data_IF_972543465943
#
_entry.id   IF_972543465943
#
_cell.length_a   1.000
_cell.length_b   1.000
_cell.length_c   1.000
_cell.angle_alpha   90.00
_cell.angle_beta   90.00
_cell.angle_gamma   90.00
#
_symmetry.space_group_name_H-M   'P 1'
#
loop_
_entity.id
_entity.type
_entity.pdbx_description
1 polymer ?
#
# COMPACT_ATOMS: atom_id res chain seq x y z
N UNK A 1 -28.11 -0.23 13.22
CA UNK A 1 -27.83 -1.92 13.40
C UNK A 1 -26.45 -2.03 12.45
N UNK A 2 -24.97 -2.07 12.81
CA UNK A 2 -24.07 -2.20 12.11
C UNK A 2 -24.47 -3.32 10.75
N UNK A 3 -24.13 -2.56 9.69
CA UNK A 3 -24.03 -3.25 8.13
C UNK A 3 -23.26 -4.56 8.59
N UNK A 4 -24.37 -5.55 7.65
CA UNK A 4 -23.43 -6.67 7.76
C UNK A 4 -23.32 -7.24 6.28
N UNK A 5 -21.97 -7.24 5.69
CA UNK A 5 -22.33 -7.45 4.50
C UNK A 5 -22.48 -9.04 4.24
N UNK A 6 -22.14 -10.00 5.44
CA UNK A 6 -22.48 -11.20 4.67
C UNK A 6 -23.64 -11.71 4.30
N UNK A 7 -24.15 -11.14 4.81
CA UNK A 7 -26.00 -11.00 4.26
C UNK A 7 -26.22 -11.00 3.26
N UNK A 8 -25.40 -10.03 2.89
CA UNK A 8 -25.96 -9.44 0.87
C UNK A 8 -26.23 -10.58 0.34
N UNK A 9 -26.66 -11.27 -0.43
CA UNK A 9 -26.71 -12.42 -1.24
C UNK A 9 -25.44 -12.39 -2.36
N UNK A 10 -25.17 -13.57 -2.66
CA UNK A 10 -24.15 -13.71 -3.54
C UNK A 10 -24.09 -13.43 -5.41
N UNK A 11 -25.78 -12.78 -5.69
CA UNK A 11 -26.48 -12.14 -6.75
C UNK A 11 -25.92 -10.76 -6.05
N UNK A 12 -26.93 -10.62 -5.45
CA UNK A 12 -26.61 -8.87 -5.01
C UNK A 12 -25.32 -8.24 -5.00
N UNK A 13 -23.85 -9.28 -4.43
CA UNK A 13 -22.92 -8.35 -4.43
C UNK A 13 -22.19 -8.47 -5.57
N UNK A 14 -22.83 -9.11 -6.39
CA UNK A 14 -21.54 -8.89 -8.32
C UNK A 14 -22.18 -8.03 -8.53
N UNK A 15 -23.62 -7.66 -8.24
CA UNK A 15 -24.30 -6.49 -9.00
C UNK A 15 -23.46 -5.26 -8.51
N UNK A 16 -23.49 -4.94 -6.98
CA UNK A 16 -23.09 -3.92 -6.37
C UNK A 16 -21.26 -3.76 -6.52
N UNK A 17 -20.55 -5.12 -6.22
CA UNK A 17 -19.09 -4.48 -6.92
C UNK A 17 -18.72 -3.96 -8.21
N UNK A 18 -19.88 -4.63 -9.13
CA UNK A 18 -19.62 -4.15 -10.55
C UNK A 18 -20.11 -2.93 -10.40
N UNK A 19 -21.28 -1.83 -10.10
CA UNK A 19 -21.74 -0.54 -9.70
C UNK A 19 -20.33 -0.26 -8.67
N UNK A 20 -19.91 -0.41 -8.03
CA UNK A 20 -18.92 0.61 -7.18
C UNK A 20 -17.58 0.85 -7.90
N UNK A 21 -17.33 -0.38 -8.70
CA UNK A 21 -15.68 -0.10 -9.81
C UNK A 21 -15.65 0.82 -10.28
N UNK A 22 -16.53 1.89 -10.56
CA UNK A 22 -16.93 2.94 -11.65
C UNK A 22 -16.72 4.16 -10.66
N UNK A 23 -16.96 4.20 -9.58
CA UNK A 23 -16.56 5.31 -8.92
C UNK A 23 -15.38 4.84 -7.79
N UNK A 24 -14.98 6.38 -7.18
CA UNK A 24 -14.17 6.40 -6.50
C UNK A 24 -15.11 6.43 -4.80
N UNK A 25 -14.02 5.74 -3.74
CA UNK A 25 -14.37 5.67 -2.84
C UNK A 25 -15.10 7.30 -1.83
N UNK A 26 -13.90 8.26 -2.06
CA UNK A 26 -13.95 9.65 -1.93
C UNK A 26 -15.36 10.05 -2.42
N UNK A 27 -15.88 9.99 -3.82
CA UNK A 27 -17.00 10.42 -4.65
C UNK A 27 -17.97 9.91 -4.22
N UNK A 28 -18.18 8.49 -3.40
CA UNK A 28 -19.54 8.03 -3.11
C UNK A 28 -19.63 8.06 -1.38
N UNK A 29 -18.77 8.58 -0.83
CA UNK A 29 -18.40 9.23 0.71
C UNK A 29 -19.28 10.32 0.34
N UNK A 30 -18.51 11.32 -0.30
CA UNK A 30 -19.41 12.58 -0.51
C UNK A 30 -20.83 12.27 -0.55
N UNK A 31 -20.88 11.80 -1.88
CA UNK A 31 -22.39 11.36 -2.36
C UNK A 31 -23.75 10.60 -0.82
N UNK A 32 -23.02 10.20 -0.18
CA UNK A 32 -23.56 9.83 1.01
C UNK A 32 -24.00 10.72 2.17
N UNK A 33 -22.78 11.46 2.08
CA UNK A 33 -22.89 12.51 2.90
C UNK A 33 -23.92 13.69 2.63
N UNK A 34 -24.23 14.06 1.21
CA UNK A 34 -25.17 15.01 0.61
C UNK A 34 -26.59 14.27 0.84
N UNK A 35 -26.36 12.92 0.23
CA UNK A 35 -28.03 12.44 0.24
C UNK A 35 -28.31 12.46 1.72
N UNK A 36 -27.55 12.26 3.06
CA UNK A 36 -28.22 11.65 4.17
C UNK A 36 -28.69 13.58 4.33
N UNK A 37 -27.23 14.37 4.30
CA UNK A 37 -28.06 15.75 4.72
C UNK A 37 -29.30 15.88 4.13
N UNK A 38 -29.43 15.78 2.65
CA UNK A 38 -30.70 16.01 2.22
C UNK A 38 -31.89 15.51 3.02
N UNK A 39 -32.19 14.14 3.29
CA UNK A 39 -32.57 13.55 4.16
C UNK A 39 -33.38 13.91 5.20
N UNK A 40 -32.40 14.33 6.13
CA UNK A 40 -32.53 15.46 7.56
C UNK A 40 -34.07 16.23 6.97
N UNK A 41 -33.57 17.08 5.92
CA UNK A 41 -34.53 18.38 5.78
C UNK A 41 -36.08 17.95 4.76
N UNK A 42 -35.57 16.67 4.25
CA UNK A 42 -37.06 16.27 3.00
C UNK A 42 -36.99 14.51 3.06
N UNK A 43 -36.37 14.12 4.13
CA UNK A 43 -36.58 12.23 4.33
C UNK A 43 -38.34 11.93 4.74
N UNK A 44 -39.04 12.43 5.92
CA UNK A 44 -40.14 11.98 5.90
C UNK A 44 -40.84 12.51 4.39
N UNK A 45 -41.03 13.06 3.49
CA UNK A 45 -41.67 13.41 2.28
C UNK A 45 -41.61 12.15 1.14
N UNK A 46 -40.46 11.58 1.51
CA UNK A 46 -39.96 10.40 0.53
C UNK A 46 -40.23 8.62 0.73
N UNK A 47 -40.55 8.71 2.11
CA UNK A 47 -41.30 7.37 2.66
C UNK A 47 -42.69 6.59 1.53
N UNK A 48 -43.29 7.89 1.35
CA UNK A 48 -44.55 7.06 0.40
C UNK A 48 -44.05 7.04 -1.08
N UNK A 49 -42.91 7.66 -1.42
CA UNK A 49 -42.28 7.52 -2.98
C UNK A 49 -41.25 6.47 -2.89
N UNK A 50 -41.39 5.08 -1.89
CA UNK A 50 -39.69 4.30 -1.80
C UNK A 50 -38.46 4.60 -1.52
N UNK A 51 -38.29 5.45 -0.42
CA UNK A 51 -37.40 5.78 0.09
C UNK A 51 -37.50 6.03 1.86
N UNK A 52 -37.36 4.71 2.65
CA UNK A 52 -37.80 4.82 3.99
C UNK A 52 -36.57 5.18 5.26
N UNK A 53 -37.05 5.63 6.14
CA UNK A 53 -35.99 5.91 7.38
C UNK A 53 -35.02 4.51 7.06
N UNK A 54 -35.08 3.02 6.90
CA UNK A 54 -34.41 2.45 7.02
C UNK A 54 -33.45 2.21 5.88
N UNK A 55 -33.90 2.39 4.64
CA UNK A 55 -32.76 2.82 3.98
C UNK A 55 -31.91 3.34 4.07
N UNK A 56 -32.44 4.77 4.61
CA UNK A 56 -31.78 5.87 5.54
C UNK A 56 -30.46 5.50 6.39
N UNK A 57 -30.92 4.79 7.28
CA UNK A 57 -29.91 3.96 8.15
C UNK A 57 -28.74 2.98 7.34
N UNK A 58 -29.46 2.39 6.72
CA UNK A 58 -28.39 1.71 5.74
C UNK A 58 -27.39 2.10 4.99
N UNK A 59 -28.08 3.20 4.48
CA UNK A 59 -26.67 4.08 3.76
C UNK A 59 -25.96 5.11 4.71
N UNK A 60 -26.32 5.13 5.58
CA UNK A 60 -25.10 5.67 7.00
C UNK A 60 -24.80 4.67 7.38
N UNK A 61 -25.23 3.79 7.73
CA UNK A 61 -24.18 1.98 8.36
C UNK A 61 -23.32 2.01 7.21
N UNK A 62 -23.65 2.00 5.58
CA UNK A 62 -22.48 1.51 4.98
C UNK A 62 -21.67 2.83 4.41
N UNK A 63 -21.76 4.30 4.55
CA UNK A 63 -21.10 5.28 4.75
C UNK A 63 -19.89 4.89 5.82
N UNK A 64 -20.63 4.87 6.86
CA UNK A 64 -19.33 4.54 8.22
C UNK A 64 -18.60 3.24 8.31
N UNK A 65 -19.46 2.05 7.42
CA UNK A 65 -17.82 1.19 7.21
C UNK A 65 -16.86 1.63 6.39
N UNK A 66 -17.47 2.20 4.63
CA UNK A 66 -16.52 2.73 4.07
C UNK A 66 -15.10 4.02 4.44
N UNK A 67 -15.88 4.42 5.55
CA UNK A 67 -14.99 5.31 6.29
C UNK A 67 -13.81 4.49 6.97
N UNK A 68 -14.33 3.10 8.00
CA UNK A 68 -13.39 2.27 8.77
C UNK A 68 -12.26 2.06 7.17
N UNK A 69 -13.13 1.34 6.48
CA UNK A 69 -12.06 0.75 5.73
C UNK A 69 -11.28 1.30 4.50
N UNK A 70 -12.01 2.41 4.68
CA UNK A 70 -10.68 3.54 4.09
C UNK A 70 -9.67 3.79 4.87
N UNK A 71 -9.80 4.22 6.00
CA UNK A 71 -8.62 3.93 7.38
C UNK A 71 -7.71 2.88 7.06
N UNK A 72 -8.41 1.83 7.26
CA UNK A 72 -7.57 0.40 7.17
C UNK A 72 -6.73 0.51 5.63
N UNK A 73 -7.14 0.66 5.07
CA UNK A 73 -6.22 1.22 3.48
C UNK A 73 -5.17 2.11 3.53
N UNK A 74 -5.09 2.83 3.91
CA UNK A 74 -3.97 4.33 4.24
C UNK A 74 -3.17 3.63 5.40
N UNK A 75 -3.62 2.89 6.53
CA UNK A 75 -2.51 2.48 7.32
C UNK A 75 -1.64 1.38 6.82
N UNK A 76 -2.17 0.31 6.04
CA UNK A 76 -1.96 -0.72 5.44
C UNK A 76 -0.73 0.00 4.29
N UNK A 77 -1.02 0.78 3.30
CA UNK A 77 -0.27 1.68 1.91
C UNK A 77 1.11 2.55 3.20
N UNK A 78 0.65 2.65 4.20
CA UNK A 78 1.65 3.77 4.82
C UNK A 78 2.98 2.14 5.11
N UNK A 79 2.39 1.50 5.98
CA UNK A 79 3.30 0.35 6.61
C UNK A 79 3.84 -0.47 5.31
N UNK A 80 3.36 -0.50 3.68
CA UNK A 80 3.78 -1.10 2.90
C UNK A 80 5.42 -0.03 2.26
N UNK A 81 5.16 1.45 2.22
CA UNK A 81 6.09 2.32 2.16
C UNK A 81 7.07 2.56 2.92
N UNK A 82 6.69 1.82 4.31
CA UNK A 82 7.35 2.05 5.65
C UNK A 82 8.53 0.42 5.48
N UNK A 83 7.85 -0.67 5.29
CA UNK A 83 8.62 -1.86 4.61
C UNK A 83 9.48 -1.92 3.35
N UNK A 84 8.65 -1.35 2.57
CA UNK A 84 10.07 -0.79 1.07
C UNK A 84 11.14 -0.39 1.14
N UNK A 85 11.01 0.68 2.10
CA UNK A 85 12.13 1.54 2.52
C UNK A 85 12.88 0.56 3.68
N UNK A 86 12.51 0.19 4.67
CA UNK A 86 13.27 -0.89 5.29
C UNK A 86 13.99 -2.04 4.89
N UNK A 87 13.07 -2.59 3.73
CA UNK A 87 13.87 -3.58 2.60
C UNK A 87 15.24 -3.37 1.83
N UNK A 88 14.78 -2.15 1.04
CA UNK A 88 15.87 -1.39 -0.03
C UNK A 88 16.81 -1.01 0.90
N UNK A 89 16.86 -0.21 2.44
CA UNK A 89 17.97 -0.30 3.36
C UNK A 89 18.24 -1.43 4.15
N UNK A 90 17.95 -2.30 4.26
CA UNK A 90 18.40 -3.74 4.48
C UNK A 90 19.41 -4.06 3.57
N UNK A 91 18.66 -4.22 2.23
CA UNK A 91 19.75 -4.89 1.21
C UNK A 91 21.19 -3.40 0.93
N UNK A 92 20.96 -1.96 0.92
CA UNK A 92 21.75 -1.27 0.80
C UNK A 92 22.76 -1.71 2.18
N UNK A 93 22.52 -1.75 3.70
CA UNK A 93 23.38 -1.77 4.10
C UNK A 93 24.04 -3.45 4.40
N UNK A 94 23.28 -4.63 3.89
CA UNK A 94 23.85 -5.74 3.57
C UNK A 94 25.12 -5.80 2.59
N UNK A 95 24.73 -5.41 1.60
CA UNK A 95 25.80 -4.86 0.21
C UNK A 95 27.15 -4.32 1.21
N UNK A 96 26.95 -2.96 1.97
CA UNK A 96 27.91 -2.90 2.47
C UNK A 96 28.66 -3.43 3.28
N UNK A 97 28.24 -4.41 4.38
CA UNK A 97 29.03 -4.98 5.23
C UNK A 97 29.62 -6.10 4.41
N UNK A 98 28.84 -6.61 3.69
CA UNK A 98 29.56 -7.51 2.69
C UNK A 98 30.99 -7.18 2.02
N UNK A 99 30.94 -5.99 1.30
CA UNK A 99 31.97 -5.43 0.33
C UNK A 99 33.11 -5.14 1.49
N UNK A 100 32.81 -4.50 3.00
CA UNK A 100 33.79 -4.76 4.01
C UNK A 100 34.70 -5.77 4.55
N UNK A 101 33.47 -6.87 4.93
CA UNK A 101 34.15 -7.68 5.36
C UNK A 101 34.65 -8.82 4.02
N UNK A 102 34.64 -8.96 2.97
CA UNK A 102 35.54 -9.51 2.07
C UNK A 102 37.12 -8.37 1.91
N UNK A 103 37.12 -7.01 2.09
CA UNK A 103 38.06 -6.48 2.24
C UNK A 103 38.99 -6.41 2.99
N UNK A 104 38.33 -6.76 4.62
CA UNK A 104 39.13 -7.39 5.57
C UNK A 104 39.65 -8.88 5.63
N UNK A 105 38.66 -9.69 4.85
CA UNK A 105 39.56 -10.93 4.45
C UNK A 105 40.50 -11.23 3.39
N UNK A 106 40.42 -10.52 2.60
CA UNK A 106 42.00 -9.96 1.37
C UNK A 106 42.92 -9.74 2.50
N UNK A 107 42.82 -8.53 3.27
CA UNK A 107 43.44 -8.00 4.11
C UNK A 107 44.30 -9.47 4.81
N UNK A 108 43.28 -10.44 5.60
CA UNK A 108 43.65 -11.59 6.44
C UNK A 108 44.71 -12.38 5.36
N UNK A 109 44.00 -12.38 4.44
CA UNK A 109 44.40 -13.41 3.03
C UNK A 109 46.07 -13.20 3.38
N UNK A 110 46.10 -11.64 2.99
CA UNK A 110 47.96 -11.76 2.63
C UNK A 110 48.94 -11.73 4.04
N UNK A 111 48.06 -11.38 5.38
CA UNK A 111 48.66 -12.14 6.19
C UNK A 111 48.86 -13.75 6.64
N UNK A 112 48.23 -14.45 5.95
CA UNK A 112 48.24 -15.84 6.49
C UNK A 112 48.89 -16.58 5.45
N UNK A 113 49.01 -15.92 4.08
CA UNK A 113 50.31 -16.01 2.96
C UNK A 113 51.79 -15.86 4.19
N UNK A 114 51.96 -14.79 4.26
CA UNK A 114 53.06 -14.47 5.03
C UNK A 114 53.64 -15.73 5.53
N UNK A 115 52.28 -16.02 6.69
CA UNK A 115 52.98 -16.34 8.30
C UNK A 115 52.99 -18.13 7.07
N UNK A 116 52.41 -18.62 6.33
CA UNK A 116 52.15 -19.89 5.49
C UNK A 116 51.46 -20.87 5.89
N UNK A 117 50.27 -20.21 6.19
CA UNK A 117 49.23 -20.65 6.70
C UNK A 117 48.36 -21.27 5.38
N UNK A 118 48.74 -21.64 4.42
CA UNK A 118 48.22 -22.32 3.30
C UNK A 118 46.67 -22.69 2.94
N UNK A 119 46.39 -23.53 3.74
CA UNK A 119 44.83 -23.81 4.14
C UNK A 119 43.44 -22.76 4.22
N UNK A 120 44.39 -22.07 5.41
CA UNK A 120 43.28 -20.61 5.38
C UNK A 120 43.36 -20.03 4.68
N UNK A 121 44.75 -19.72 3.74
CA UNK A 121 44.16 -18.73 2.08
C UNK A 121 43.95 -19.58 1.62
N UNK A 122 43.84 -20.69 1.63
CA UNK A 122 43.13 -21.28 0.20
C UNK A 122 41.20 -21.33 0.47
N UNK A 123 40.96 -21.71 1.60
CA UNK A 123 39.56 -21.59 2.08
C UNK A 123 38.93 -20.22 1.84
N UNK A 124 40.05 -18.84 2.03
CA UNK A 124 39.42 -17.61 1.94
C UNK A 124 39.57 -17.28 0.26
N UNK A 125 40.17 -18.04 -0.83
CA UNK A 125 39.84 -17.39 -1.59
C UNK A 125 38.73 -18.06 -2.92
N UNK A 126 38.89 -19.31 -2.15
CA UNK A 126 37.66 -20.03 -2.32
C UNK A 126 36.08 -19.34 -2.05
N UNK A 127 35.79 -18.97 -1.03
CA UNK A 127 35.33 -18.14 -0.62
C UNK A 127 34.57 -16.62 -1.72
N UNK A 128 35.72 -15.68 -1.50
CA UNK A 128 35.70 -14.91 -1.89
C UNK A 128 35.29 -14.95 -3.90
N UNK A 129 35.73 -16.23 -4.15
CA UNK A 129 35.65 -16.32 -5.75
C UNK A 129 34.18 -16.74 -5.63
N UNK A 130 33.60 -17.85 -5.15
CA UNK A 130 31.99 -18.32 -5.10
C UNK A 130 31.08 -16.77 -4.44
N UNK A 131 31.47 -16.20 -3.84
CA UNK A 131 30.66 -15.01 -3.17
C UNK A 131 31.42 -13.61 -3.64
N UNK A 132 31.57 -13.53 -5.02
CA UNK A 132 32.26 -12.42 -6.04
C UNK A 132 31.23 -11.50 -6.55
N UNK A 133 30.22 -12.15 -6.92
CA UNK A 133 28.64 -11.47 -7.06
C UNK A 133 27.88 -11.40 -5.83
N UNK A 134 27.49 -9.84 -5.60
CA UNK A 134 26.33 -9.80 -4.55
C UNK A 134 24.59 -10.34 -4.91
N UNK A 135 24.50 -11.49 -4.43
CA UNK A 135 22.72 -11.84 -4.08
C UNK A 135 22.06 -10.41 -4.40
N UNK A 136 21.03 -11.17 -5.25
CA UNK A 136 19.95 -9.50 -5.95
C UNK A 136 18.57 -10.09 -4.92
N UNK A 137 18.58 -10.88 -3.97
CA UNK A 137 17.39 -11.01 -3.03
C UNK A 137 17.96 -11.34 -1.41
N UNK A 138 16.79 -10.58 -0.53
CA UNK A 138 17.61 -10.42 1.02
C UNK A 138 18.18 -11.97 1.20
N UNK A 139 17.36 -13.17 1.28
CA UNK A 139 18.06 -14.28 1.99
C UNK A 139 18.75 -14.93 1.45
N UNK A 140 19.43 -14.60 -0.09
CA UNK A 140 20.54 -15.06 -0.94
C UNK A 140 21.70 -14.02 -0.33
N UNK A 141 21.31 -12.35 0.24
CA UNK A 141 22.61 -11.85 0.72
C UNK A 141 22.65 -12.07 1.66
N UNK A 142 21.33 -12.56 2.90
CA UNK A 142 21.99 -12.89 4.20
C UNK A 142 22.94 -14.13 4.41
N UNK A 143 22.38 -15.19 3.73
CA UNK A 143 23.30 -16.65 3.14
C UNK A 143 24.87 -16.14 3.02
N UNK A 144 25.19 -15.24 2.14
CA UNK A 144 26.69 -14.62 1.75
C UNK A 144 26.99 -14.05 2.79
N UNK A 145 26.17 -13.36 3.79
CA UNK A 145 27.07 -12.45 5.04
C UNK A 145 27.17 -13.57 6.18
N UNK A 146 26.35 -14.63 6.47
CA UNK A 146 27.08 -16.00 7.34
C UNK A 146 27.77 -16.79 7.01
N UNK A 147 28.17 -16.48 5.34
CA UNK A 147 29.48 -17.35 4.65
C UNK A 147 30.98 -16.46 5.04
N UNK A 148 30.69 -15.57 4.82
CA UNK A 148 31.77 -14.41 4.79
C UNK A 148 32.11 -14.30 6.83
N UNK A 149 31.03 -14.61 7.45
CA UNK A 149 30.79 -14.34 8.95
C UNK A 149 31.47 -15.44 9.55
N UNK A 150 31.32 -16.27 8.85
CA UNK A 150 31.43 -18.09 9.75
C UNK A 150 33.54 -18.45 9.18
N UNK A 151 33.53 -18.24 8.51
CA UNK A 151 35.29 -17.81 7.72
C UNK A 151 36.20 -16.98 8.81
N UNK A 152 35.43 -15.33 8.82
CA UNK A 152 35.73 -14.65 9.85
C UNK A 152 35.64 -14.96 11.09
N UNK A 153 35.37 -16.26 11.89
CA UNK A 153 35.49 -16.64 12.64
C UNK A 153 36.39 -17.64 13.38
N UNK A 154 36.83 -18.02 12.09
CA UNK A 154 37.71 -19.30 12.16
C UNK A 154 38.96 -18.63 13.03
N UNK A 155 39.66 -19.45 13.81
CA UNK A 155 40.44 -18.48 14.90
C UNK A 155 41.96 -18.23 14.26
N UNK A 156 42.62 -18.98 13.43
CA UNK A 156 43.97 -18.47 12.73
C UNK A 156 43.15 -16.92 11.61
N UNK A 157 41.74 -16.81 10.90
CA UNK A 157 41.66 -16.25 10.09
C UNK A 157 41.53 -14.71 11.46
N UNK A 158 40.19 -15.38 12.61
CA UNK A 158 40.39 -14.28 13.68
C UNK A 158 41.54 -13.21 14.31
N UNK A 159 42.56 -14.53 14.03
CA UNK A 159 43.69 -13.55 14.66
C UNK A 159 44.46 -12.80 13.39
N UNK A 160 44.65 -13.12 12.23
CA UNK A 160 45.08 -12.34 11.36
C UNK A 160 44.13 -11.28 10.67
N UNK A 161 42.73 -10.90 11.10
CA UNK A 161 42.08 -9.82 10.95
C UNK A 161 42.21 -9.04 12.15
N UNK A 162 42.51 -9.30 13.10
CA UNK A 162 42.07 -8.79 14.36
C UNK A 162 42.50 -7.05 14.41
N UNK A 163 43.94 -7.05 13.67
CA UNK A 163 44.22 -5.38 13.73
C UNK A 163 43.46 -4.75 12.48
N UNK A 164 42.38 -5.24 11.81
CA UNK A 164 41.65 -5.15 10.52
C UNK A 164 40.69 -4.83 10.50
N UNK A 165 39.61 -4.85 12.20
CA UNK A 165 38.44 -4.95 12.07
C UNK A 165 37.53 -6.10 12.10
N UNK A 166 38.77 -7.44 12.05
CA UNK A 166 37.41 -8.57 11.81
C UNK A 166 36.76 -8.63 12.57
N UNK A 167 36.84 -8.49 14.04
CA UNK A 167 35.86 -8.85 14.87
C UNK A 167 34.37 -7.60 15.06
N UNK A 168 34.71 -6.44 14.57
CA UNK A 168 33.43 -5.33 14.06
C UNK A 168 32.82 -6.01 13.18
N UNK A 169 33.74 -6.79 11.79
CA UNK A 169 33.37 -7.36 10.53
C UNK A 169 32.17 -8.53 11.06
N UNK A 170 33.23 -9.06 11.73
CA UNK A 170 31.46 -10.63 12.28
C UNK A 170 30.53 -10.10 12.82
N UNK A 171 30.41 -8.79 13.80
CA UNK A 171 29.64 -8.42 14.19
C UNK A 171 28.11 -8.11 13.13
N UNK A 172 29.25 -7.12 12.84
CA UNK A 172 28.09 -6.62 11.56
C UNK A 172 27.17 -7.73 10.88
N UNK A 173 28.26 -8.51 10.52
CA UNK A 173 27.75 -9.47 9.42
C UNK A 173 26.86 -10.41 9.68
N UNK A 174 26.58 -10.68 11.46
CA UNK A 174 25.13 -11.16 11.82
C UNK A 174 23.99 -10.53 12.27
N UNK A 175 24.27 -9.29 12.85
CA UNK A 175 23.14 -8.28 12.62
C UNK A 175 22.42 -7.81 11.47
N UNK A 176 23.47 -7.44 9.86
CA UNK A 176 22.50 -7.52 8.86
C UNK A 176 22.02 -8.55 8.47
N UNK A 177 23.05 -10.02 8.70
CA UNK A 177 21.97 -11.05 8.41
C UNK A 177 20.51 -11.28 8.86
N UNK A 178 20.55 -11.16 10.36
CA UNK A 178 19.18 -11.34 10.60
C UNK A 178 18.25 -9.80 10.31
N UNK A 179 18.50 -8.60 10.09
CA UNK A 179 17.75 -7.81 9.37
C UNK A 179 17.32 -8.14 7.98
N UNK A 180 18.56 -8.42 7.07
CA UNK A 180 17.98 -8.67 5.90
C UNK A 180 16.41 -10.20 5.51
N UNK A 181 17.04 -11.26 6.97
CA UNK A 181 15.79 -12.09 7.32
C UNK A 181 14.52 -11.35 7.81
N UNK A 182 14.40 -10.42 8.63
CA UNK A 182 13.03 -9.32 8.99
C UNK A 182 12.57 -9.40 7.84
N UNK A 183 13.55 -8.33 7.04
CA UNK A 183 13.08 -8.00 5.58
C UNK A 183 12.61 -8.68 5.02
N UNK A 184 13.32 -9.77 4.62
CA UNK A 184 12.71 -11.19 3.70
C UNK A 184 11.61 -11.57 4.29
N UNK A 185 10.97 -11.39 5.59
CA UNK A 185 9.30 -12.14 6.18
C UNK A 185 8.55 -11.27 5.98
N UNK A 186 8.55 -9.67 6.11
CA UNK A 186 7.73 -8.92 5.66
C UNK A 186 7.52 -8.75 4.30
N UNK A 187 8.17 -8.97 3.25
CA UNK A 187 7.85 -8.89 2.16
C UNK A 187 6.82 -9.66 1.67
N UNK A 188 7.18 -11.38 2.65
CA UNK A 188 6.38 -12.38 2.58
C UNK A 188 5.52 -12.30 2.52
N UNK A 189 4.25 -11.31 2.93
CA UNK A 189 3.24 -11.63 3.30
C UNK A 189 1.81 -11.38 2.11
N UNK A 190 0.95 -11.25 1.70
CA UNK A 190 0.38 -11.43 0.90
C UNK A 190 0.28 -9.80 0.40
N UNK A 191 0.33 -9.26 -0.82
CA UNK A 191 0.38 -8.38 -0.84
C UNK A 191 -1.29 -7.30 -1.17
N UNK A 192 -2.08 -7.30 -0.21
CA UNK A 192 -3.18 -6.51 -0.78
C UNK A 192 -4.43 -7.62 -1.50
N UNK A 193 -4.78 -8.36 -0.51
CA UNK A 193 -6.14 -9.26 -0.97
C UNK A 193 -7.05 -8.84 -1.90
N UNK A 194 -7.13 -9.54 -2.85
CA UNK A 194 -8.48 -8.95 -3.86
C UNK A 194 -9.65 -8.47 -3.17
N UNK A 195 -9.96 -9.73 -2.17
CA UNK A 195 -10.61 -9.55 -1.11
C UNK A 195 -11.10 -8.50 -0.59
N UNK A 196 -9.88 -7.08 0.42
CA UNK A 196 -10.15 -6.42 -0.05
C UNK A 196 -10.43 -4.89 -0.41
N UNK A 197 -10.41 -4.71 -1.69
CA UNK A 197 -10.97 -4.36 -2.99
C UNK A 197 -12.41 -4.53 -2.91
N UNK A 198 -12.59 -5.78 -3.10
CA UNK A 198 -13.75 -6.33 -3.54
C UNK A 198 -15.03 -5.95 -2.34
N UNK A 199 -14.32 -6.02 -0.88
CA UNK A 199 -14.83 -5.14 -0.09
C UNK A 199 -15.35 -3.94 -0.62
N UNK A 200 -14.32 -2.47 -0.44
CA UNK A 200 -14.62 -1.77 -0.74
C UNK A 200 -15.45 -1.39 -2.08
N UNK A 201 -15.55 -1.78 -3.23
CA UNK A 201 -16.13 -1.70 -4.67
C UNK A 201 -17.77 -2.52 -4.10
N UNK A 202 -17.78 -3.10 -2.97
CA UNK A 202 -18.75 -3.88 -2.62
C UNK A 202 -19.52 -2.61 -2.19
N UNK A 203 -19.32 -2.07 -0.86
CA UNK A 203 -19.26 -0.51 -0.09
C UNK A 203 -20.12 0.63 -0.75
N UNK A 204 -18.89 0.67 -1.77
CA UNK A 204 -19.37 1.68 -2.82
C UNK A 204 -20.62 1.87 -4.12
N UNK A 205 -20.54 0.36 -4.31
CA UNK A 205 -21.86 0.38 -5.25
C UNK A 205 -22.88 -0.06 -4.13
N UNK A 206 -23.00 -0.69 -2.86
CA UNK A 206 -24.35 -0.22 -1.89
C UNK A 206 -24.65 0.96 -1.79
N UNK A 207 -23.59 1.97 -1.71
CA UNK A 207 -23.96 3.53 -1.43
C UNK A 207 -24.46 3.99 -2.67
N UNK A 208 -23.67 4.14 -3.57
CA UNK A 208 -24.52 4.76 -5.33
C UNK A 208 -25.75 4.03 -5.43
N UNK A 209 -26.13 2.56 -5.33
CA UNK A 209 -27.55 2.11 -5.42
C UNK A 209 -28.44 2.86 -4.29
N UNK A 210 -28.17 2.95 -2.95
CA UNK A 210 -29.04 3.28 -2.52
C UNK A 210 -28.85 5.40 -2.60
N UNK A 211 -28.02 5.55 -3.11
CA UNK A 211 -28.20 7.28 -3.57
C UNK A 211 -29.33 7.80 -4.72
N UNK A 212 -28.95 6.52 -5.52
CA UNK A 212 -30.03 6.41 -6.74
C UNK A 212 -31.42 6.24 -5.83
N UNK A 213 -31.52 5.45 -5.47
CA UNK A 213 -32.79 4.97 -5.08
C UNK A 213 -33.82 6.21 -4.58
N UNK A 214 -32.39 7.20 -3.97
CA UNK A 214 -32.96 7.86 -2.81
C UNK A 214 -33.66 8.92 -3.68
N UNK A 215 -32.56 9.39 -4.67
CA UNK A 215 -33.03 10.43 -6.30
C UNK A 215 -34.39 10.01 -6.48
N UNK A 216 -34.54 8.52 -7.31
CA UNK A 216 -35.90 8.33 -7.99
C UNK A 216 -37.07 9.09 -6.97
N UNK A 217 -36.88 8.16 -5.69
CA UNK A 217 -37.82 8.84 -4.66
C UNK A 217 -38.27 9.81 -4.65
N UNK A 218 -37.30 10.97 -4.45
CA UNK A 218 -37.13 12.58 -4.72
C UNK A 218 -37.62 13.07 -5.06
N UNK A 219 -37.91 12.22 -6.81
CA UNK A 219 -38.12 13.23 -8.08
C UNK A 219 -39.32 12.52 -8.06
N UNK A 220 -39.81 11.41 -7.51
CA UNK A 220 -41.41 11.52 -7.71
C UNK A 220 -41.89 12.27 -6.60
N UNK A 221 -41.57 12.35 -5.09
CA UNK A 221 -42.26 13.30 -4.14
C UNK A 221 -42.08 14.51 -4.54
N UNK A 222 -41.04 15.29 -5.71
CA UNK A 222 -41.07 16.64 -6.04
C UNK A 222 -42.70 16.65 -6.42
N UNK A 223 -42.71 15.93 -7.51
CA UNK A 223 -43.75 16.22 -8.54
C UNK A 223 -45.20 15.81 -7.68
N UNK A 224 -45.12 15.04 -6.94
CA UNK A 224 -46.45 14.62 -6.06
C UNK A 224 -46.65 15.91 -5.67
N UNK A 225 -46.08 16.34 -4.34
CA UNK A 225 -45.55 17.45 -3.89
C UNK A 225 -46.16 19.01 -4.80
N UNK A 226 -45.64 18.85 -5.51
CA UNK A 226 -45.21 20.26 -6.26
C UNK A 226 -43.95 21.28 -5.80
N UNK A 227 -42.95 20.47 -5.33
CA UNK A 227 -41.95 20.77 -4.49
C UNK A 227 -40.67 20.69 -5.46
N UNK A 228 -40.18 21.18 -6.17
CA UNK A 228 -39.02 20.88 -7.04
C UNK A 228 -37.66 20.74 -6.26
N UNK A 229 -37.67 21.74 -5.16
CA UNK A 229 -36.32 21.89 -4.42
C UNK A 229 -35.98 20.34 -3.56
N UNK A 230 -37.03 19.09 -2.99
CA UNK A 230 -37.09 18.07 -2.85
C UNK A 230 -36.12 17.21 -3.70
N UNK A 231 -36.31 17.34 -4.98
CA UNK A 231 -35.79 16.68 -6.14
C UNK A 231 -33.66 17.12 -6.32
N UNK A 232 -34.01 18.60 -6.65
CA UNK A 232 -32.19 18.99 -6.55
C UNK A 232 -31.40 18.75 -4.98
N UNK A 233 -32.40 18.85 -3.61
CA UNK A 233 -31.31 18.20 -2.74
C UNK A 233 -30.59 16.72 -2.94
N UNK A 234 -31.41 16.16 -3.37
CA UNK A 234 -31.12 14.35 -3.20
C UNK A 234 -30.42 14.38 -5.27
N UNK A 235 -30.01 15.44 -6.13
CA UNK A 235 -28.94 15.38 -6.91
C UNK A 235 -27.86 14.72 -6.55
N UNK A 236 -27.62 13.61 -8.15
CA UNK A 236 -26.10 12.76 -7.75
C UNK A 236 -24.58 14.19 -7.77
N UNK A 237 -24.98 14.55 -7.76
CA UNK A 237 -23.76 15.75 -8.36
C UNK A 237 -22.42 15.24 -7.84
N UNK A 238 -22.26 15.06 -6.31
CA UNK A 238 -20.69 14.06 -6.13
C UNK A 238 -20.56 13.06 -7.41
N UNK A 239 -21.52 12.04 -7.84
CA UNK A 239 -20.69 10.50 -8.15
C UNK A 239 -20.67 11.75 -9.57
N UNK A 240 -21.83 12.10 -10.53
CA UNK A 240 -21.94 13.03 -12.05
C UNK A 240 -21.05 14.28 -11.98
N UNK A 241 -20.24 14.26 -11.37
CA UNK A 241 -19.43 15.76 -11.50
C UNK A 241 -18.96 16.13 -13.01
N UNK A 242 -19.55 17.03 -13.59
CA UNK A 242 -18.85 17.20 -14.82
C UNK A 242 -17.72 17.49 -14.77
N UNK A 243 -17.16 17.01 -15.63
CA UNK A 243 -15.64 16.98 -15.28
C UNK A 243 -15.24 18.21 -16.11
N UNK A 244 -15.08 19.27 -15.83
CA UNK A 244 -14.93 20.49 -16.57
C UNK A 244 -13.33 20.47 -17.18
N UNK A 245 -14.17 20.84 -18.31
CA UNK A 245 -12.85 20.73 -19.90
C UNK A 245 -11.77 21.60 -18.98
N UNK A 246 -10.79 21.03 -18.60
CA UNK A 246 -9.38 21.68 -18.07
C UNK A 246 -9.29 22.43 -19.56
N UNK A 247 -9.62 23.91 -19.08
CA UNK A 247 -9.06 25.25 -19.56
C UNK A 247 -8.02 24.83 -20.28
N UNK A 248 -7.97 24.59 -21.77
CA UNK A 248 -6.39 24.75 -22.28
C UNK A 248 -6.13 26.23 -22.26
N UNK A 249 -4.78 26.00 -22.17
CA UNK A 249 -4.08 27.28 -21.82
C UNK A 249 -4.36 28.31 -23.27
N UNK A 250 -4.86 28.92 -23.37
CA UNK A 250 -4.70 30.13 -24.53
C UNK A 250 -3.45 30.50 -24.50
N UNK A 251 -2.78 30.44 -25.93
CA UNK A 251 -1.22 30.96 -26.05
C UNK A 251 -1.43 32.54 -25.93
N UNK A 252 -1.10 33.16 -25.22
CA UNK A 252 -1.30 34.83 -25.50
C UNK A 252 -0.64 35.10 -26.45
N UNK A 253 -1.73 35.55 -26.96
CA UNK A 253 -1.48 36.31 -28.08
C UNK A 253 -0.48 37.54 -27.92
N UNK A 254 0.63 37.63 -28.52
CA UNK A 254 1.66 38.34 -28.72
C UNK A 254 2.00 39.05 -30.16
N UNK A 255 0.99 39.41 -31.28
CA UNK A 255 1.29 40.00 -32.31
C UNK A 255 2.25 41.52 -31.83
N UNK A 256 3.76 41.66 -32.59
CA UNK A 256 4.10 42.90 -32.46
C UNK A 256 2.94 44.10 -33.45
N UNK A 257 2.84 45.21 -33.39
CA UNK A 257 2.23 45.75 -34.23
C UNK A 257 3.66 46.40 -34.57
N UNK A 258 4.17 46.72 -36.11
CA UNK A 258 4.88 47.82 -36.42
C UNK A 258 5.26 48.61 -36.61
N UNK A 259 5.93 49.98 -36.64
CA UNK A 259 5.68 51.26 -37.25
C UNK A 259 6.18 51.55 -38.45
#
# INVERSE_FOLDING_TARGET
MALDLTTISPEARAVFIKDGERWSSEDTLEQANQTLNAYKTHGPKLAASGFAPDDAAELSDARDLLIQAGVGREVKRTNKMLDTAAHATAMRDGQGVRLRARSVLAGAKRVLLVAGHTEAVQRIEVLLERESAAAEDAEGLAKQLDALCAVLKEPAVAEAAQKRGGAQAALDLEVKATALRVAAKAKAEPKGTPVETETLDLIDGLIVSLARTAREAAEAAARELGEPAIATAFELSALYKRRGKKKADEPNGGGPQGS
#
